data_IF_572665157717
#
_entry.id   IF_572665157717
#
_cell.length_a   1.000
_cell.length_b   1.000
_cell.length_c   1.000
_cell.angle_alpha   90.00
_cell.angle_beta   90.00
_cell.angle_gamma   90.00
#
_symmetry.space_group_name_H-M   'P 1'
#
loop_
_entity.id
_entity.type
_entity.pdbx_description
1 polymer ?
#
# COMPACT_ATOMS: atom_id res chain seq x y z
N UNK A 1 -59.94 13.39 7.14
CA UNK A 1 -58.51 13.24 8.56
C UNK A 1 -57.31 12.14 7.81
N UNK A 2 -56.24 14.00 6.90
CA UNK A 2 -55.19 13.15 5.81
C UNK A 2 -53.94 13.24 7.33
N UNK A 3 -53.76 11.97 7.39
CA UNK A 3 -52.21 11.22 8.00
C UNK A 3 -51.05 12.31 7.90
N UNK A 4 -50.50 12.91 7.95
CA UNK A 4 -49.09 13.60 7.81
C UNK A 4 -48.32 12.88 8.24
N UNK A 5 -47.79 12.30 6.89
CA UNK A 5 -46.14 11.46 7.18
C UNK A 5 -45.30 12.25 7.76
N UNK A 6 -44.32 11.93 8.19
CA UNK A 6 -43.06 12.38 8.55
C UNK A 6 -42.22 12.94 7.85
N UNK A 7 -41.78 13.96 7.45
CA UNK A 7 -40.55 14.20 6.60
C UNK A 7 -39.84 13.77 7.33
N UNK A 8 -38.79 12.68 6.37
CA UNK A 8 -37.22 11.83 7.11
C UNK A 8 -36.48 13.74 6.88
N UNK A 9 -36.01 13.61 8.18
CA UNK A 9 -34.83 14.87 8.24
C UNK A 9 -33.81 14.59 7.49
N UNK A 10 -33.78 15.53 6.50
CA UNK A 10 -32.11 15.61 5.52
C UNK A 10 -31.39 15.85 6.56
N UNK A 11 -30.23 15.13 6.65
CA UNK A 11 -29.34 15.75 7.76
C UNK A 11 -28.42 16.75 6.48
N UNK A 12 -27.91 17.68 7.95
CA UNK A 12 -27.22 18.85 7.19
C UNK A 12 -25.98 18.66 6.86
N UNK A 13 -25.88 19.26 5.34
CA UNK A 13 -25.33 19.27 4.30
C UNK A 13 -23.40 18.79 4.57
N UNK A 14 -22.89 17.86 4.29
CA UNK A 14 -21.21 18.04 5.29
C UNK A 14 -20.63 18.80 4.82
N UNK A 15 -19.95 19.85 5.79
CA UNK A 15 -19.32 21.46 5.48
C UNK A 15 -18.17 20.31 4.81
N UNK A 16 -17.53 19.29 4.10
CA UNK A 16 -16.38 19.11 3.61
C UNK A 16 -16.29 18.08 3.17
N UNK A 17 -15.42 17.72 2.07
CA UNK A 17 -15.12 16.79 0.71
C UNK A 17 -14.59 15.74 2.04
N UNK A 18 -15.01 14.16 1.61
CA UNK A 18 -15.02 13.15 2.00
C UNK A 18 -13.63 12.42 1.23
N UNK A 19 -13.48 12.93 0.11
CA UNK A 19 -11.93 12.31 -0.68
C UNK A 19 -11.10 13.10 -0.43
N UNK A 20 -11.15 14.08 0.03
CA UNK A 20 -9.86 15.26 0.30
C UNK A 20 -9.77 14.68 1.85
N UNK A 21 -11.06 14.65 2.61
CA UNK A 21 -10.77 14.08 4.29
C UNK A 21 -10.05 12.84 3.97
N UNK A 22 -10.23 11.90 3.54
CA UNK A 22 -9.62 10.83 3.06
C UNK A 22 -8.31 10.58 2.71
N UNK A 23 -8.01 11.30 1.69
CA UNK A 23 -6.50 11.72 1.29
C UNK A 23 -5.66 12.35 2.15
N UNK A 24 -6.43 13.49 3.11
CA UNK A 24 -5.39 13.84 3.86
C UNK A 24 -5.12 12.60 5.54
N UNK A 25 -6.23 11.86 5.53
CA UNK A 25 -5.98 10.84 6.66
C UNK A 25 -5.08 10.00 5.99
N UNK A 26 -4.88 9.55 4.76
CA UNK A 26 -4.52 8.66 4.30
C UNK A 26 -2.62 9.16 4.20
N UNK A 27 -2.61 10.26 4.15
CA UNK A 27 -1.09 11.06 4.32
C UNK A 27 -0.64 10.93 5.65
N UNK A 28 -1.38 11.22 6.77
CA UNK A 28 -1.13 11.02 8.06
C UNK A 28 -0.69 9.64 8.46
N UNK A 29 -1.49 8.33 7.96
CA UNK A 29 -1.23 7.07 8.07
C UNK A 29 0.11 6.28 7.46
N UNK A 30 0.39 6.89 6.43
CA UNK A 30 1.37 6.57 5.62
C UNK A 30 2.94 7.17 6.21
N UNK A 31 2.78 8.26 7.09
CA UNK A 31 3.79 8.85 7.73
C UNK A 31 4.33 8.73 8.80
N UNK A 32 2.95 7.87 9.69
CA UNK A 32 3.27 7.53 11.03
C UNK A 32 2.99 5.87 11.44
N UNK A 33 2.26 5.66 10.44
CA UNK A 33 1.45 4.16 10.69
C UNK A 33 0.42 4.51 11.34
N UNK A 34 -0.23 3.05 11.36
CA UNK A 34 -1.46 2.81 12.20
C UNK A 34 -1.59 2.95 13.59
N UNK A 35 -0.50 2.62 14.40
CA UNK A 35 -0.45 3.02 15.92
C UNK A 35 -0.09 4.20 16.27
N UNK A 36 1.28 4.80 15.47
CA UNK A 36 1.24 5.98 15.64
C UNK A 36 0.58 7.16 15.33
N UNK A 37 -0.44 7.31 14.90
CA UNK A 37 -1.57 7.91 14.45
C UNK A 37 -2.50 8.07 15.02
N UNK A 38 -2.78 9.43 16.22
CA UNK A 38 -3.90 9.66 16.93
C UNK A 38 -5.21 10.24 15.87
N UNK A 39 -6.11 10.13 16.72
CA UNK A 39 -7.66 10.83 16.22
C UNK A 39 -6.98 12.43 16.13
N UNK A 40 -6.70 13.28 16.89
CA UNK A 40 -5.66 14.35 16.99
C UNK A 40 -5.22 14.52 15.36
N UNK A 41 -4.05 13.90 15.24
CA UNK A 41 -3.74 14.36 14.10
C UNK A 41 -4.81 14.01 12.67
N UNK A 42 -5.33 12.91 12.89
CA UNK A 42 -6.23 13.17 11.86
C UNK A 42 -6.95 13.92 11.51
N UNK A 43 -7.85 13.97 12.74
CA UNK A 43 -9.06 15.27 12.69
C UNK A 43 -8.35 16.85 12.07
N UNK A 44 -7.05 17.13 12.41
CA UNK A 44 -6.49 18.10 12.18
C UNK A 44 -5.87 18.41 10.85
N UNK A 45 -5.53 17.27 9.98
CA UNK A 45 -5.07 17.04 8.77
C UNK A 45 -6.27 17.02 7.67
N UNK A 46 -7.14 16.24 8.23
CA UNK A 46 -8.57 16.41 7.36
C UNK A 46 -9.27 17.86 7.93
N UNK A 47 -8.57 18.29 8.68
CA UNK A 47 -9.91 19.75 8.77
C UNK A 47 -11.24 19.46 9.74
N UNK A 48 -11.28 18.47 10.39
CA UNK A 48 -12.82 18.40 10.83
C UNK A 48 -12.99 17.53 12.52
N UNK A 49 -14.40 17.64 12.90
CA UNK A 49 -14.26 17.65 14.25
C UNK A 49 -14.36 16.00 14.21
N UNK A 50 -13.65 15.59 15.73
CA UNK A 50 -14.12 14.17 16.29
C UNK A 50 -15.70 14.00 15.72
N UNK A 51 -16.53 14.39 16.13
CA UNK A 51 -17.78 13.68 15.72
C UNK A 51 -17.90 13.43 13.90
N UNK A 52 -17.61 14.71 13.23
CA UNK A 52 -17.61 14.58 11.96
C UNK A 52 -16.68 13.52 11.33
N UNK A 53 -15.88 12.89 12.11
CA UNK A 53 -14.95 11.72 11.59
C UNK A 53 -16.02 10.64 11.62
N UNK A 54 -16.20 10.29 13.45
CA UNK A 54 -17.17 8.91 13.53
C UNK A 54 -18.10 9.27 12.70
N UNK A 55 -18.98 10.06 12.28
CA UNK A 55 -20.64 9.90 11.46
C UNK A 55 -19.58 9.93 9.87
N UNK A 56 -18.58 10.26 9.37
CA UNK A 56 -18.27 9.81 7.84
C UNK A 56 -17.39 8.53 7.99
N UNK A 57 -16.43 8.26 8.36
CA UNK A 57 -15.73 7.16 8.69
C UNK A 57 -15.86 6.01 9.64
N UNK A 58 -16.62 6.25 10.37
CA UNK A 58 -17.04 5.01 11.95
C UNK A 58 -15.98 5.73 13.08
N UNK A 59 -14.66 4.78 13.09
CA UNK A 59 -13.89 4.76 13.70
C UNK A 59 -12.57 4.55 12.90
N UNK A 60 -11.48 5.21 14.15
CA UNK A 60 -10.13 4.98 13.23
C UNK A 60 -9.29 4.05 12.33
N UNK A 61 -9.98 2.19 12.88
CA UNK A 61 -9.97 1.07 12.03
C UNK A 61 -10.40 1.42 10.61
N UNK A 62 -11.84 1.80 10.63
CA UNK A 62 -12.59 1.66 9.62
C UNK A 62 -12.02 2.86 8.46
N UNK A 63 -11.52 3.98 9.04
CA UNK A 63 -11.12 4.98 7.78
C UNK A 63 -9.66 4.50 7.77
N UNK A 64 -8.77 3.83 8.46
CA UNK A 64 -7.41 3.13 7.89
C UNK A 64 -7.30 2.47 6.97
N UNK A 65 -8.46 1.27 7.12
CA UNK A 65 -8.92 0.42 6.09
C UNK A 65 -8.88 1.30 4.56
N UNK A 66 -10.29 1.98 4.62
CA UNK A 66 -10.30 3.31 3.85
C UNK A 66 -9.45 3.56 2.95
N UNK A 67 -8.66 4.55 4.15
CA UNK A 67 -7.16 4.94 3.31
C UNK A 67 -6.24 3.59 2.55
N UNK A 68 -6.56 2.44 3.37
CA UNK A 68 -5.28 1.48 2.24
C UNK A 68 -5.97 1.24 1.35
N UNK A 69 -7.18 1.40 0.71
CA UNK A 69 -7.83 0.91 -0.17
C UNK A 69 -7.80 1.89 -1.05
N UNK A 70 -7.52 3.60 -0.80
CA UNK A 70 -7.03 4.35 -1.50
C UNK A 70 -5.76 4.28 -1.58
N UNK A 71 -4.91 3.58 -1.06
CA UNK A 71 -3.49 4.04 -1.36
C UNK A 71 -3.15 2.44 -2.14
N UNK A 72 -3.92 1.82 -2.17
CA UNK A 72 -3.48 0.49 -3.14
C UNK A 72 -3.89 0.66 -4.66
N UNK A 73 -4.73 1.76 -4.34
CA UNK A 73 -5.36 1.80 -6.16
C UNK A 73 -4.78 2.99 -6.64
N UNK A 74 -4.53 3.57 -5.78
CA UNK A 74 -3.76 5.52 -6.49
C UNK A 74 -2.06 5.35 -6.55
N UNK A 75 -2.07 4.46 -5.48
CA UNK A 75 0.03 3.90 -5.46
C UNK A 75 0.47 2.60 -5.48
N UNK A 76 -0.51 1.93 -5.60
CA UNK A 76 0.19 0.46 -6.02
C UNK A 76 -0.09 -0.08 -7.05
N UNK A 77 -0.93 0.48 -8.33
CA UNK A 77 -1.49 0.37 -9.32
C UNK A 77 -0.58 -0.39 -9.85
N UNK A 78 0.83 0.56 -10.30
CA UNK A 78 1.93 0.04 -10.90
C UNK A 78 2.34 -1.52 -11.02
N UNK A 79 1.98 -1.86 -9.46
CA UNK A 79 1.91 -3.96 -9.47
C UNK A 79 0.87 -4.45 -10.80
N UNK A 80 0.09 -4.81 -10.93
CA UNK A 80 -0.77 -5.07 -11.63
C UNK A 80 -0.06 -5.00 -12.98
N UNK A 81 0.51 -3.00 -13.54
CA UNK A 81 1.00 -3.44 -14.92
C UNK A 81 2.65 -4.09 -14.90
N UNK A 82 3.00 -4.08 -13.54
CA UNK A 82 4.11 -4.95 -13.76
C UNK A 82 4.15 -6.29 -13.86
N UNK A 83 3.32 -6.69 -13.19
CA UNK A 83 2.35 -8.75 -13.28
C UNK A 83 2.30 -8.87 -14.59
N UNK A 84 1.87 -7.92 -15.45
CA UNK A 84 1.65 -8.14 -17.02
C UNK A 84 2.63 -8.20 -18.05
N UNK A 85 3.37 -7.49 -17.20
CA UNK A 85 5.14 -8.04 -18.09
C UNK A 85 5.37 -9.26 -19.01
N UNK A 86 5.58 -8.76 -20.33
CA UNK A 86 5.94 -10.34 -20.61
C UNK A 86 7.58 -11.18 -20.45
N UNK A 87 8.12 -11.25 -20.01
CA UNK A 87 8.82 -11.45 -19.23
C UNK A 87 9.03 -11.59 -17.70
N UNK A 88 9.30 -12.87 -16.80
CA UNK A 88 10.34 -12.62 -15.26
C UNK A 88 10.98 -11.65 -15.38
N UNK A 89 12.00 -10.81 -15.92
CA UNK A 89 13.19 -9.85 -15.78
C UNK A 89 12.26 -8.62 -15.75
N UNK A 90 11.07 -8.29 -16.74
CA UNK A 90 10.40 -7.46 -17.25
C UNK A 90 9.35 -7.51 -15.63
N UNK A 91 8.75 -8.24 -14.97
CA UNK A 91 8.12 -8.29 -14.13
C UNK A 91 9.20 -7.34 -12.88
N UNK A 92 10.29 -8.06 -12.46
CA UNK A 92 10.88 -8.17 -11.66
C UNK A 92 11.58 -6.30 -11.58
N UNK A 93 11.72 -6.13 -13.06
CA UNK A 93 12.17 -4.50 -13.36
C UNK A 93 11.15 -3.65 -13.01
N UNK A 94 9.94 -3.56 -13.69
CA UNK A 94 8.72 -3.04 -13.23
C UNK A 94 8.17 -2.99 -12.36
N UNK A 95 8.69 -4.07 -11.05
CA UNK A 95 8.03 -3.93 -9.83
C UNK A 95 8.86 -2.96 -9.10
N UNK A 96 10.34 -2.96 -8.80
CA UNK A 96 11.70 -2.64 -8.74
C UNK A 96 11.08 -0.85 -8.71
N UNK A 97 11.59 -0.99 -10.44
CA UNK A 97 11.69 0.93 -10.73
C UNK A 97 9.97 1.47 -9.79
N UNK A 98 9.01 0.91 -10.23
CA UNK A 98 8.01 1.27 -9.38
C UNK A 98 7.71 1.67 -8.27
N UNK A 99 8.27 0.90 -7.18
CA UNK A 99 8.66 0.89 -6.31
C UNK A 99 9.40 1.91 -5.91
N UNK A 100 10.65 2.06 -6.44
CA UNK A 100 11.57 3.12 -6.02
C UNK A 100 11.18 4.74 -6.29
N UNK A 101 10.30 4.91 -7.58
CA UNK A 101 9.43 5.61 -7.95
C UNK A 101 8.70 6.37 -7.27
N UNK A 102 7.99 5.47 -6.61
CA UNK A 102 6.84 5.86 -5.38
C UNK A 102 7.15 5.93 -3.75
N UNK A 103 8.41 5.41 -3.61
CA UNK A 103 8.93 5.23 -2.19
C UNK A 103 9.82 6.67 -2.42
N UNK A 104 10.20 7.32 -3.17
CA UNK A 104 11.15 8.11 -3.26
C UNK A 104 10.24 9.07 -3.10
N UNK A 105 9.33 9.46 -3.59
CA UNK A 105 8.79 10.87 -4.64
C UNK A 105 8.92 11.76 -3.84
N UNK A 106 9.09 13.34 -4.23
CA UNK A 106 8.88 14.33 -3.28
C UNK A 106 7.75 14.82 -2.25
N UNK A 107 7.17 14.38 -3.21
CA UNK A 107 5.45 15.00 -2.53
C UNK A 107 4.58 14.16 -2.24
N UNK A 108 5.38 12.71 -1.51
CA UNK A 108 4.68 11.72 -1.27
C UNK A 108 5.75 11.37 0.49
N UNK A 109 4.91 11.10 1.50
CA UNK A 109 5.94 10.00 2.49
C UNK A 109 6.57 9.11 2.04
N UNK A 110 7.54 9.25 2.76
CA UNK A 110 8.42 8.00 2.01
C UNK A 110 8.57 6.54 2.80
N UNK A 111 8.58 5.46 1.93
CA UNK A 111 8.32 4.33 2.02
C UNK A 111 7.15 3.87 1.99
N UNK A 112 6.93 2.68 2.52
CA UNK A 112 5.29 1.91 1.86
C UNK A 112 4.56 2.02 3.19
N UNK A 113 3.01 2.65 3.02
CA UNK A 113 2.31 2.37 4.08
C UNK A 113 2.21 0.70 4.28
N UNK A 114 1.78 0.34 3.73
CA UNK A 114 2.10 -1.56 4.33
C UNK A 114 2.66 -2.09 4.91
N UNK A 115 4.44 -1.84 4.36
CA UNK A 115 5.62 -2.22 4.99
C UNK A 115 5.30 -1.22 6.71
N UNK A 116 5.71 -0.02 6.23
CA UNK A 116 5.24 1.01 8.23
C UNK A 116 4.54 0.21 8.76
N UNK A 117 3.03 0.00 8.39
CA UNK A 117 1.89 -0.64 9.28
C UNK A 117 2.05 -1.94 10.09
N UNK A 118 2.54 -2.76 9.13
CA UNK A 118 3.20 -3.98 9.22
C UNK A 118 3.85 -4.13 10.22
N UNK A 119 4.98 -3.34 10.35
CA UNK A 119 6.44 -3.25 10.97
C UNK A 119 5.83 -3.14 12.78
N UNK A 120 5.22 -1.90 12.76
CA UNK A 120 4.60 -1.18 14.15
C UNK A 120 3.28 -1.50 14.70
N UNK A 121 2.30 -2.34 14.08
CA UNK A 121 1.06 -3.02 14.32
C UNK A 121 1.31 -3.95 15.76
N UNK A 122 1.21 -3.57 16.60
CA UNK A 122 1.21 -4.49 18.23
C UNK A 122 0.08 -5.62 18.31
N UNK A 123 -0.31 -5.79 19.79
CA UNK A 123 -1.33 -6.92 19.65
C UNK A 123 -2.67 -5.94 19.80
N UNK A 124 -2.70 -4.86 20.14
CA UNK A 124 -4.00 -3.98 20.59
C UNK A 124 -4.58 -4.10 19.15
N UNK A 125 -4.35 -3.95 17.70
CA UNK A 125 -4.29 -3.63 16.28
C UNK A 125 -4.56 -5.57 15.91
N UNK A 126 -4.68 -5.93 16.36
CA UNK A 126 -4.87 -7.38 15.50
C UNK A 126 -5.99 -7.72 14.67
N UNK A 127 -6.57 -6.84 14.38
CA UNK A 127 -7.23 -7.11 13.35
C UNK A 127 -6.74 -6.43 12.22
N UNK A 128 -6.04 -4.83 12.49
CA UNK A 128 -5.32 -4.59 11.02
C UNK A 128 -4.38 -5.45 10.96
N UNK A 129 -3.45 -6.02 11.80
CA UNK A 129 -2.99 -6.63 11.23
C UNK A 129 -2.93 -7.93 10.47
N UNK A 130 -4.00 -8.36 10.85
CA UNK A 130 -4.48 -9.21 10.11
C UNK A 130 -4.94 -8.72 8.90
N UNK A 131 -5.61 -7.58 8.28
CA UNK A 131 -6.18 -7.22 6.96
C UNK A 131 -5.12 -6.90 6.07
N UNK A 132 -3.70 -6.14 7.04
CA UNK A 132 -2.39 -5.65 5.85
C UNK A 132 -2.15 -7.79 5.80
N UNK A 133 -2.15 -8.72 6.53
CA UNK A 133 -1.14 -9.84 6.49
C UNK A 133 -2.27 -10.49 4.95
N UNK A 134 -3.09 -10.60 5.41
CA UNK A 134 -3.92 -10.76 3.73
C UNK A 134 -3.64 -10.19 3.18
N UNK A 135 -3.68 -8.90 2.89
CA UNK A 135 -3.29 -8.27 1.73
C UNK A 135 -2.07 -8.36 0.95
N UNK A 136 -1.21 -8.96 2.19
CA UNK A 136 -0.05 -9.14 1.57
C UNK A 136 0.48 -10.13 1.37
N UNK A 137 -0.65 -11.38 1.54
CA UNK A 137 -0.75 -13.04 1.07
C UNK A 137 -1.24 -13.22 -0.45
N UNK A 138 -2.28 -12.12 -0.77
CA UNK A 138 -2.89 -12.07 -1.97
C UNK A 138 -1.88 -11.50 -3.20
N UNK A 139 -0.86 -10.61 -2.77
CA UNK A 139 0.02 -9.89 -3.30
C UNK A 139 0.86 -10.69 -3.53
N UNK A 140 1.45 -11.79 -2.32
CA UNK A 140 2.37 -12.76 -3.31
C UNK A 140 1.98 -13.89 -3.41
N UNK A 141 0.70 -14.12 -3.48
CA UNK A 141 0.08 -15.58 -4.63
C UNK A 141 0.51 -14.48 -5.64
N UNK A 142 -0.24 -13.66 -6.48
CA UNK A 142 -0.19 -13.34 -7.60
C UNK A 142 0.91 -13.34 -8.47
N UNK A 143 2.06 -12.66 -7.58
CA UNK A 143 3.68 -12.64 -8.18
C UNK A 143 3.89 -14.32 -8.35
N UNK A 144 3.87 -15.17 -7.05
CA UNK A 144 4.16 -16.27 -6.97
C UNK A 144 3.77 -17.17 -8.60
N UNK A 145 1.86 -16.80 -8.65
CA UNK A 145 1.66 -17.70 -10.11
C UNK A 145 2.44 -16.96 -11.41
N UNK A 146 2.58 -15.41 -11.48
CA UNK A 146 3.18 -15.04 -12.55
C UNK A 146 4.43 -15.74 -12.70
N UNK A 147 5.50 -16.19 -11.60
CA UNK A 147 6.72 -16.67 -11.64
C UNK A 147 6.75 -18.07 -11.94
N UNK A 148 5.61 -19.04 -11.81
CA UNK A 148 5.33 -19.99 -11.71
C UNK A 148 5.33 -20.25 -13.69
N UNK A 149 4.07 -19.26 -13.83
CA UNK A 149 3.94 -19.24 -15.06
C UNK A 149 5.08 -18.42 -16.32
N UNK A 150 6.13 -18.18 -15.85
CA UNK A 150 7.43 -18.02 -16.37
C UNK A 150 8.12 -18.83 -16.79
N UNK A 151 8.49 -19.72 -15.50
CA UNK A 151 9.11 -20.93 -16.01
C UNK A 151 8.36 -21.75 -16.51
N UNK A 152 7.10 -21.85 -16.73
CA UNK A 152 6.49 -23.25 -17.81
C UNK A 152 6.69 -22.26 -18.95
N UNK A 153 6.72 -21.44 -19.43
CA UNK A 153 6.79 -20.83 -20.67
C UNK A 153 8.60 -20.95 -21.29
N UNK A 154 9.13 -21.12 -20.38
CA UNK A 154 10.82 -21.27 -20.39
C UNK A 154 11.93 -19.97 -20.59
N UNK A 155 10.91 -19.00 -19.56
CA UNK A 155 11.15 -17.48 -19.31
C UNK A 155 12.33 -17.71 -18.46
N UNK A 156 12.05 -18.37 -17.20
CA UNK A 156 12.98 -19.03 -16.03
C UNK A 156 13.60 -20.12 -16.39
N UNK A 157 15.06 -20.66 -16.24
CA UNK A 157 15.57 -21.96 -16.23
C UNK A 157 14.93 -22.75 -15.19
N UNK A 158 14.60 -24.02 -15.29
CA UNK A 158 14.17 -25.30 -15.11
C UNK A 158 14.76 -25.43 -13.59
N UNK A 159 15.40 -25.34 -13.59
CA UNK A 159 15.78 -25.47 -12.27
C UNK A 159 15.40 -24.72 -11.13
N UNK A 160 15.19 -23.45 -11.56
CA UNK A 160 14.98 -22.07 -10.82
C UNK A 160 13.28 -22.39 -9.37
N UNK A 161 14.19 -22.18 -8.27
CA UNK A 161 13.26 -21.98 -7.34
C UNK A 161 12.04 -20.96 -7.31
N UNK A 162 11.16 -21.35 -7.63
CA UNK A 162 9.94 -20.37 -7.83
C UNK A 162 9.35 -19.41 -6.51
N UNK A 163 9.68 -20.04 -5.68
CA UNK A 163 8.95 -19.76 -4.40
C UNK A 163 10.10 -18.63 -3.93
N UNK A 164 11.62 -19.10 -3.67
CA UNK A 164 12.63 -18.78 -3.78
C UNK A 164 12.94 -17.16 -3.97
N UNK A 165 12.72 -17.37 -5.62
CA UNK A 165 13.07 -16.41 -6.03
C UNK A 165 11.72 -15.01 -5.97
N UNK A 166 10.41 -15.07 -5.74
CA UNK A 166 8.87 -14.76 -5.24
C UNK A 166 9.67 -14.04 -3.87
N UNK A 167 10.09 -14.84 -2.70
CA UNK A 167 10.55 -14.33 -1.45
C UNK A 167 11.57 -13.19 -1.77
N UNK A 168 12.70 -13.77 -2.59
CA UNK A 168 13.73 -12.88 -2.65
C UNK A 168 13.39 -11.52 -3.18
N UNK A 169 12.25 -11.21 -4.38
CA UNK A 169 12.00 -10.15 -4.63
C UNK A 169 10.86 -9.58 -3.94
N UNK A 170 9.94 -9.80 -3.16
CA UNK A 170 9.77 -9.41 -1.58
C UNK A 170 10.37 -8.84 -0.62
N UNK A 171 11.02 -9.26 -0.64
CA UNK A 171 12.38 -9.32 0.50
C UNK A 171 13.11 -7.58 0.08
N UNK A 172 13.91 -8.01 -1.35
CA UNK A 172 14.36 -6.60 -1.79
C UNK A 172 13.20 -5.25 -1.86
N UNK A 173 11.73 -5.57 -2.46
CA UNK A 173 10.82 -4.53 -1.95
C UNK A 173 10.54 -3.75 -0.63
N UNK A 174 10.64 -5.14 0.43
CA UNK A 174 10.00 -4.66 1.80
C UNK A 174 11.56 -3.84 2.22
N UNK A 175 12.62 -4.60 2.13
CA UNK A 175 14.29 -3.80 2.10
C UNK A 175 14.34 -2.21 1.29
N UNK A 176 14.03 -2.04 0.02
CA UNK A 176 13.98 -0.90 -0.60
C UNK A 176 12.62 -0.03 0.51
N UNK A 177 11.54 -0.48 0.64
CA UNK A 177 10.81 0.19 1.54
C UNK A 177 11.12 1.16 3.33
N UNK A 178 12.00 0.34 3.51
CA UNK A 178 12.88 0.62 4.78
C UNK A 178 13.82 1.50 4.79
N UNK A 179 14.35 1.48 3.61
CA UNK A 179 15.25 2.45 3.38
C UNK A 179 15.25 3.53 3.01
N UNK A 180 13.99 3.88 2.16
CA UNK A 180 13.38 4.89 1.61
C UNK A 180 13.30 5.44 2.87
N UNK A 181 12.39 4.87 3.98
CA UNK A 181 11.59 5.90 4.64
C UNK A 181 13.07 6.25 6.08
N UNK A 182 13.72 5.67 6.52
CA UNK A 182 15.21 5.70 6.54
C UNK A 182 15.71 6.90 6.21
N UNK A 183 15.59 7.24 5.10
CA UNK A 183 16.43 8.76 4.24
C UNK A 183 17.75 8.34 3.44
N UNK A 184 17.32 6.95 2.70
CA UNK A 184 17.66 6.59 1.82
C UNK A 184 17.56 7.55 0.24
N UNK A 185 18.70 7.80 -0.55
CA UNK A 185 18.79 8.40 -1.26
C UNK A 185 18.25 7.72 -2.66
N UNK A 186 17.43 8.75 -3.30
CA UNK A 186 17.09 7.73 -4.79
C UNK A 186 18.43 7.08 -5.70
N UNK A 187 19.22 7.12 -5.49
CA UNK A 187 20.07 7.29 -6.34
C UNK A 187 21.23 6.18 -5.44
N UNK A 188 20.92 5.42 -4.51
CA UNK A 188 21.34 4.60 -3.42
C UNK A 188 20.26 3.40 -3.70
N UNK A 189 19.21 3.75 -3.98
CA UNK A 189 17.97 2.32 -4.22
C UNK A 189 17.72 1.89 -5.32
N UNK A 190 18.28 3.37 -6.14
CA UNK A 190 18.76 2.74 -7.76
C UNK A 190 19.52 1.76 -7.91
N UNK A 191 20.81 2.09 -7.59
CA UNK A 191 21.71 0.66 -7.19
C UNK A 191 21.28 -0.84 -6.71
N UNK A 192 20.54 -0.80 -5.79
CA UNK A 192 19.71 -2.21 -5.69
C UNK A 192 19.05 -2.57 -6.54
N UNK A 193 17.92 -1.80 -7.30
CA UNK A 193 17.21 -2.06 -8.38
C UNK A 193 18.88 -2.56 -9.69
N UNK A 194 19.39 -1.84 -9.88
CA UNK A 194 20.40 -2.31 -10.93
C UNK A 194 21.09 -3.52 -10.76
N UNK A 195 21.39 -3.89 -9.21
CA UNK A 195 22.05 -5.14 -8.86
C UNK A 195 20.81 -6.27 -8.81
N UNK A 196 19.82 -5.75 -8.33
CA UNK A 196 18.91 -6.65 -8.26
C UNK A 196 18.56 -7.61 -9.84
N UNK A 197 18.49 -6.30 -10.82
CA UNK A 197 18.23 -6.90 -12.13
C UNK A 197 19.55 -7.83 -12.83
N UNK A 198 20.11 -7.39 -12.49
CA UNK A 198 22.08 -7.70 -13.10
C UNK A 198 22.06 -9.64 -12.77
N UNK A 199 21.67 -9.79 -11.77
CA UNK A 199 21.67 -10.99 -10.78
C UNK A 199 20.41 -11.88 -10.60
N UNK A 200 19.50 -11.17 -11.75
CA UNK A 200 17.69 -12.43 -12.46
C UNK A 200 18.45 -13.38 -13.08
N UNK A 201 17.46 -14.01 -12.83
CA UNK A 201 18.03 -15.74 -13.61
C UNK A 201 17.50 -15.77 -14.92
N UNK A 202 16.03 -14.98 -15.17
CA UNK A 202 15.01 -14.92 -16.45
C UNK A 202 15.76 -13.98 -17.30
N UNK A 203 14.97 -14.53 -18.89
CA UNK A 203 15.50 -13.44 -19.72
C UNK A 203 15.24 -12.00 -19.98
#
# INVERSE_FOLDING_TARGET
>A
MEACLPRACKGRPREFDIDDALASALRVFWEKGYEGTSLTDLTDAMGITRPSLYAAFGNKEALFRKALDLYEREKLAYIGEALAAPTSRGVAERLLRGALEMQTSECQPRGCLRVISSVTCGAEAASVKADLQSRRASSQQALLDRMERAKAEGDLPPHTDVQGITDYLLAILQGMSVQAGSGATKAQLEEVVRTSIAMWPGK
#
